data_IF_266009780294
#
_entry.id   IF_266009780294
#
_cell.length_a   1.000
_cell.length_b   1.000
_cell.length_c   1.000
_cell.angle_alpha   90.00
_cell.angle_beta   90.00
_cell.angle_gamma   90.00
#
_symmetry.space_group_name_H-M   'P 1'
#
loop_
_entity.id
_entity.type
_entity.pdbx_description
1 polymer ?
#
# COMPACT_ATOMS: atom_id res chain seq x y z
N UNK A 1 -6.11 -10.11 -16.19
CA UNK A 1 -7.48 -9.22 -15.66
C UNK A 1 -7.09 -9.59 -14.10
N UNK A 2 -6.35 -8.23 -13.76
CA UNK A 2 -6.24 -8.01 -12.07
C UNK A 2 -5.67 -6.76 -11.99
N UNK A 3 -5.62 -6.43 -10.47
CA UNK A 3 -5.35 -4.93 -9.70
C UNK A 3 -3.91 -5.42 -9.29
N UNK A 4 -3.03 -4.93 -9.62
CA UNK A 4 -1.50 -4.91 -9.49
C UNK A 4 -1.41 -3.81 -7.99
N UNK A 5 -0.41 -4.19 -6.85
CA UNK A 5 -0.21 -3.56 -6.65
C UNK A 5 1.05 -2.92 -5.99
N UNK A 6 1.11 -2.09 -6.33
CA UNK A 6 2.79 -0.65 -6.61
C UNK A 6 3.29 -0.07 -5.03
N UNK A 7 2.95 -0.66 -3.85
CA UNK A 7 2.42 -0.39 -2.68
C UNK A 7 4.58 -0.30 -2.32
N UNK A 8 5.09 -1.57 -2.88
CA UNK A 8 6.48 -1.51 -2.47
C UNK A 8 7.69 -0.54 -3.36
N UNK A 9 6.88 0.08 -5.00
CA UNK A 9 7.60 0.66 -5.49
C UNK A 9 7.18 2.06 -5.17
N UNK A 10 6.29 2.56 -4.39
CA UNK A 10 6.19 3.58 -3.75
C UNK A 10 6.45 3.86 -2.05
N UNK A 11 6.98 2.64 -1.43
CA UNK A 11 7.79 2.52 -0.02
C UNK A 11 9.50 2.82 -0.70
N UNK A 12 9.98 2.07 -1.56
CA UNK A 12 11.10 2.33 -2.21
C UNK A 12 10.94 3.98 -2.45
N UNK A 13 10.46 4.78 -3.40
CA UNK A 13 10.49 6.36 -3.41
C UNK A 13 10.76 6.95 -2.58
N UNK A 14 10.26 6.68 -1.22
CA UNK A 14 9.33 7.75 -0.39
C UNK A 14 10.69 7.15 0.75
N UNK A 15 11.46 6.14 0.76
CA UNK A 15 12.69 5.60 1.34
C UNK A 15 12.55 5.05 2.38
N UNK A 16 11.16 4.29 2.92
CA UNK A 16 9.85 4.02 4.27
C UNK A 16 10.12 2.76 4.44
N UNK A 17 10.41 2.27 5.61
CA UNK A 17 10.12 0.71 5.51
C UNK A 17 9.09 0.36 5.96
N UNK A 18 8.45 -1.35 5.87
CA UNK A 18 7.64 -1.88 5.96
C UNK A 18 7.04 -1.47 7.45
N UNK A 19 7.91 -1.57 8.61
CA UNK A 19 7.53 -1.26 9.99
C UNK A 19 7.17 -0.15 10.01
N UNK A 20 8.39 1.15 9.69
CA UNK A 20 7.63 2.20 10.07
C UNK A 20 6.26 2.93 8.85
N UNK A 21 6.08 1.75 7.70
CA UNK A 21 4.94 2.31 7.41
C UNK A 21 3.52 1.73 7.79
N UNK A 22 3.77 0.46 8.34
CA UNK A 22 2.31 -0.05 8.95
C UNK A 22 1.90 0.99 10.61
N UNK A 23 3.04 1.41 11.49
CA UNK A 23 2.91 1.66 12.21
C UNK A 23 2.25 3.68 12.19
N UNK A 24 2.32 3.74 11.18
CA UNK A 24 1.79 5.16 10.95
C UNK A 24 0.77 4.80 10.18
N UNK A 25 0.52 4.03 9.43
CA UNK A 25 -1.05 3.54 9.41
C UNK A 25 -1.51 2.74 10.35
N UNK A 26 -1.29 2.28 11.21
CA UNK A 26 -1.79 1.96 11.86
C UNK A 26 -2.28 0.57 12.12
N UNK A 27 -2.01 -0.39 11.09
CA UNK A 27 -1.77 -1.31 10.82
C UNK A 27 -0.61 -2.33 11.14
N UNK A 28 -0.85 -4.32 11.27
CA UNK A 28 0.43 -4.63 11.55
C UNK A 28 0.85 -4.69 10.13
N UNK A 29 1.97 -4.75 10.46
CA UNK A 29 3.62 -5.35 9.45
C UNK A 29 2.87 -6.53 8.05
N UNK A 30 1.95 -8.34 9.17
CA UNK A 30 1.28 -8.91 8.66
C UNK A 30 0.66 -8.58 7.86
N UNK A 31 -0.56 -7.63 7.72
CA UNK A 31 -1.39 -6.56 6.75
C UNK A 31 -0.96 -6.19 5.95
N UNK A 32 0.24 -5.15 6.12
CA UNK A 32 1.03 -4.70 5.17
C UNK A 32 1.24 -5.53 4.38
N UNK A 33 2.38 -6.39 4.61
CA UNK A 33 3.09 -7.61 3.98
C UNK A 33 1.97 -7.71 2.63
N UNK A 34 0.36 -8.73 3.49
CA UNK A 34 -0.57 -9.40 2.73
C UNK A 34 -0.66 -7.98 1.03
N UNK A 35 -0.89 -7.02 1.74
CA UNK A 35 -0.89 -5.80 0.64
C UNK A 35 0.05 -5.36 -0.19
N UNK A 36 1.47 -5.74 0.36
CA UNK A 36 2.55 -5.11 -0.79
C UNK A 36 2.85 -6.60 -1.74
N UNK A 37 2.85 -7.49 -1.04
CA UNK A 37 2.92 -9.00 -2.16
C UNK A 37 1.47 -9.01 -3.51
N UNK A 38 0.49 -8.47 -2.57
CA UNK A 38 -0.81 -8.53 -3.91
C UNK A 38 -1.76 -9.50 -3.55
N UNK A 39 -1.43 -10.15 -2.19
CA UNK A 39 -2.56 -11.12 -2.06
C UNK A 39 -3.83 -10.82 -0.98
N UNK A 40 -3.77 -9.66 -0.80
CA UNK A 40 -4.99 -8.77 -0.56
C UNK A 40 -6.20 -8.83 -1.52
N UNK A 41 -7.68 -9.36 -1.01
CA UNK A 41 -8.49 -9.26 -1.32
C UNK A 41 -9.48 -8.37 -1.61
N UNK A 42 -9.26 -7.29 -0.35
CA UNK A 42 -10.18 -5.91 -0.40
C UNK A 42 -9.08 -5.01 0.07
N UNK A 43 -9.53 -3.80 0.56
CA UNK A 43 -8.37 -3.09 0.91
C UNK A 43 -9.43 -1.33 1.82
N UNK A 44 -9.57 -1.41 2.81
CA UNK A 44 -10.72 -0.84 3.11
C UNK A 44 -9.85 1.10 2.62
N UNK A 45 -11.17 1.83 2.35
CA UNK A 45 -11.04 3.14 2.14
C UNK A 45 -9.93 4.07 3.02
N UNK A 46 -10.17 3.89 4.29
CA UNK A 46 -9.74 4.49 5.23
C UNK A 46 -7.93 3.64 5.38
N UNK A 47 -7.82 2.84 4.72
CA UNK A 47 -6.37 2.78 5.23
C UNK A 47 -5.56 2.63 3.77
N UNK A 48 -6.62 3.21 2.42
CA UNK A 48 -5.99 3.47 1.30
C UNK A 48 -5.70 4.52 1.58
N UNK A 49 -6.70 5.54 2.26
CA UNK A 49 -6.62 7.12 2.88
C UNK A 49 -4.83 7.51 3.23
N UNK A 50 -4.94 6.50 4.57
CA UNK A 50 -3.88 7.02 5.22
C UNK A 50 -2.58 6.37 4.41
N UNK A 51 -2.43 5.63 3.62
CA UNK A 51 -1.27 4.95 2.79
C UNK A 51 -1.23 6.19 1.74
N UNK A 52 -1.46 6.74 1.28
CA UNK A 52 -1.51 7.80 0.24
C UNK A 52 -1.28 9.05 0.78
N UNK A 53 -1.48 9.18 2.25
CA UNK A 53 -1.38 10.18 2.79
C UNK A 53 -0.21 10.12 3.64
N UNK A 54 0.63 9.15 3.67
CA UNK A 54 1.85 8.65 4.50
C UNK A 54 3.10 8.79 3.44
N UNK A 55 2.58 8.13 2.28
CA UNK A 55 3.49 8.08 1.43
C UNK A 55 3.50 9.68 -0.06
N UNK A 56 2.42 9.86 0.13
CA UNK A 56 2.41 11.41 -0.77
C UNK A 56 2.11 11.22 -1.73
N UNK A 57 0.90 10.42 -1.91
CA UNK A 57 0.80 9.52 -3.53
C UNK A 57 -0.90 9.53 -3.48
N UNK A 58 -1.35 9.32 -4.99
CA UNK A 58 -2.76 9.62 -5.15
C UNK A 58 -3.12 7.57 -5.45
N UNK A 59 -4.30 6.94 -5.40
CA UNK A 59 -4.66 5.66 -5.14
C UNK A 59 -4.01 4.91 -6.42
N UNK A 60 -4.23 5.65 -7.34
CA UNK A 60 -3.15 5.47 -8.85
C UNK A 60 -2.30 5.13 -8.92
N UNK A 61 -1.66 5.23 -8.10
CA UNK A 61 0.33 5.44 -7.61
C UNK A 61 0.09 4.04 -7.10
N UNK A 62 -1.27 3.47 -5.92
CA UNK A 62 -1.04 1.85 -5.39
C UNK A 62 -1.44 0.94 -6.13
N UNK A 63 -1.96 1.69 -6.90
CA UNK A 63 -3.34 0.66 -7.43
C UNK A 63 -3.19 0.43 -9.34
N UNK A 64 -3.27 -0.37 -9.80
CA UNK A 64 -3.64 -0.22 -11.10
C UNK A 64 -3.77 -1.76 -11.71
N UNK A 65 -5.33 -1.69 -12.98
CA UNK A 65 -5.82 -2.34 -13.54
C UNK A 65 -4.91 -2.94 -14.91
N UNK A 66 -4.77 -3.65 -14.84
CA UNK A 66 -4.17 -4.88 -15.72
C UNK A 66 -4.91 -6.11 -16.55
N UNK A 67 -5.38 -5.95 -17.60
CA UNK A 67 -5.19 -7.25 -18.70
C UNK A 67 -4.37 -8.48 -18.29
#
# INVERSE_FOLDING_TARGET
>A
MEIVVNLDVMMAKRKISGGELAERVGITQANLSVLKTGKAKAIRFSTLMALCRELHCQPGDLLEYRD
#
